data_IF_868662088603
#
_entry.id   IF_868662088603
#
_cell.length_a   1.000
_cell.length_b   1.000
_cell.length_c   1.000
_cell.angle_alpha   90.00
_cell.angle_beta   90.00
_cell.angle_gamma   90.00
#
_symmetry.space_group_name_H-M   'P 1'
#
loop_
_entity.id
_entity.type
_entity.pdbx_description
1 polymer ?
#
# COMPACT_ATOMS: atom_id res chain seq x y z
N UNK A 1 -7.59 -3.04 19.89
CA UNK A 1 -8.22 -2.95 18.55
C UNK A 1 -7.42 -3.63 17.13
N UNK A 2 -8.52 -3.82 17.03
CA UNK A 2 -7.92 -4.96 15.79
C UNK A 2 -6.85 -4.91 14.60
N UNK A 3 -6.15 -5.44 14.10
CA UNK A 3 -5.21 -5.25 12.84
C UNK A 3 -6.40 -4.50 12.02
N UNK A 4 -7.53 -5.20 11.53
CA UNK A 4 -8.16 -4.46 10.51
C UNK A 4 -8.85 -3.54 10.41
N UNK A 5 -9.12 -3.13 11.75
CA UNK A 5 -9.45 -1.98 12.54
C UNK A 5 -8.38 -1.27 12.72
N UNK A 6 -7.70 -0.66 12.75
CA UNK A 6 -6.37 -0.25 12.84
C UNK A 6 -6.13 0.32 11.11
N UNK A 7 -6.11 -0.62 10.36
CA UNK A 7 -6.19 -0.18 8.85
C UNK A 7 -7.31 0.95 8.23
N UNK A 8 -8.26 -0.03 8.44
CA UNK A 8 -9.70 0.63 8.42
C UNK A 8 -9.37 1.64 8.21
N UNK A 9 -9.02 2.80 10.13
CA UNK A 9 -9.43 3.85 10.40
C UNK A 9 -8.33 4.62 9.93
N UNK A 10 -6.92 4.03 9.81
CA UNK A 10 -5.66 5.15 9.03
C UNK A 10 -6.25 5.24 7.61
N UNK A 11 -6.27 4.51 6.77
CA UNK A 11 -7.04 4.25 5.76
C UNK A 11 -8.29 5.67 5.45
N UNK A 12 -9.36 5.55 6.00
CA UNK A 12 -10.12 6.47 6.60
C UNK A 12 -10.27 7.82 6.54
N UNK A 13 -9.06 7.71 7.88
CA UNK A 13 -8.71 9.16 8.73
C UNK A 13 -7.65 9.99 7.26
N UNK A 14 -6.91 9.25 6.55
CA UNK A 14 -6.07 9.86 5.81
C UNK A 14 -6.66 10.41 4.12
N UNK A 15 -7.62 9.34 3.66
CA UNK A 15 -8.01 9.38 2.32
C UNK A 15 -9.41 9.93 2.49
N UNK A 16 -10.15 10.20 3.37
CA UNK A 16 -11.56 10.23 3.79
C UNK A 16 -12.49 9.29 2.92
N UNK A 17 -12.12 7.57 3.06
CA UNK A 17 -12.90 6.43 2.42
C UNK A 17 -12.84 5.73 2.78
N UNK A 18 -13.96 5.19 3.52
CA UNK A 18 -13.54 4.04 4.31
C UNK A 18 -13.67 2.67 3.61
N UNK A 19 -12.75 2.15 3.69
CA UNK A 19 -12.43 0.51 2.52
C UNK A 19 -13.13 -0.48 3.37
N UNK A 20 -13.39 -1.32 2.52
CA UNK A 20 -13.62 -2.71 2.80
C UNK A 20 -13.38 -3.60 3.10
N UNK A 21 -12.52 -4.19 4.28
CA UNK A 21 -11.30 -4.71 4.62
C UNK A 21 -11.68 -6.20 4.07
N UNK A 22 -10.86 -7.17 3.60
CA UNK A 22 -11.00 -8.43 3.16
C UNK A 22 -9.99 -9.18 3.53
N UNK A 23 -9.72 -10.34 4.47
CA UNK A 23 -8.39 -11.00 4.49
C UNK A 23 -8.14 -12.32 3.59
N UNK A 24 -7.43 -12.46 3.00
CA UNK A 24 -7.50 -13.78 2.49
C UNK A 24 -6.08 -14.99 3.46
N UNK A 25 -6.29 -15.80 2.66
CA UNK A 25 -5.22 -17.12 3.71
C UNK A 25 -4.16 -17.17 3.35
N UNK A 26 -3.83 -16.66 1.61
CA UNK A 26 -2.42 -16.69 1.71
C UNK A 26 -1.34 -15.44 1.68
N UNK A 27 0.15 -15.83 1.69
CA UNK A 27 0.93 -14.63 2.09
C UNK A 27 1.28 -13.87 1.20
N UNK A 28 -0.03 -13.25 0.83
CA UNK A 28 -0.10 -12.00 -0.13
C UNK A 28 0.72 -10.56 0.38
N UNK A 29 0.84 -9.76 -0.21
CA UNK A 29 0.74 -8.10 -0.42
C UNK A 29 -0.19 -7.64 -0.24
N UNK A 30 -0.84 -6.75 0.29
CA UNK A 30 -1.59 -5.82 0.57
C UNK A 30 -2.49 -5.47 -0.99
N UNK A 31 -2.97 -5.58 -1.60
CA UNK A 31 -4.09 -5.01 -2.60
C UNK A 31 -5.01 -4.81 -2.78
N UNK A 32 -5.20 -3.59 -3.60
CA UNK A 32 -6.31 -2.62 -3.29
C UNK A 32 -7.39 -2.69 -5.00
N UNK A 33 -8.55 -2.56 -4.84
CA UNK A 33 -9.57 -2.51 -5.93
C UNK A 33 -10.49 -0.96 -5.58
N UNK A 34 -9.23 -0.23 -6.77
CA UNK A 34 -9.67 1.32 -6.26
C UNK A 34 -10.70 1.37 -6.67
N UNK A 35 -11.82 0.41 -7.53
CA UNK A 35 -13.53 0.89 -8.10
C UNK A 35 -14.19 0.21 -6.91
N UNK A 36 -13.88 -0.71 -6.35
CA UNK A 36 -15.06 -0.96 -5.00
C UNK A 36 -14.65 -0.19 -3.55
N UNK A 37 -13.43 0.16 -3.63
CA UNK A 37 -12.82 0.71 -2.23
C UNK A 37 -12.13 -0.23 -1.19
N UNK A 38 -11.74 -1.73 -1.74
CA UNK A 38 -11.90 -2.99 -1.60
C UNK A 38 -10.39 -3.12 -1.00
N UNK A 39 -10.07 -3.35 -0.11
CA UNK A 39 -8.51 -3.62 0.32
C UNK A 39 -8.48 -5.11 0.78
N UNK A 40 -7.21 -6.00 0.14
CA UNK A 40 -7.30 -7.31 0.82
C UNK A 40 -5.68 -7.00 1.28
N UNK A 41 -6.17 -7.61 2.32
CA UNK A 41 -4.70 -7.77 3.01
C UNK A 41 -4.12 -9.68 3.66
N UNK A 42 -3.02 -10.05 3.79
CA UNK A 42 -2.73 -11.56 4.12
C UNK A 42 -3.53 -11.65 5.87
N UNK A 43 -3.49 -13.07 5.59
CA UNK A 43 -3.95 -13.39 6.74
C UNK A 43 -2.54 -13.25 8.01
N UNK A 44 -1.68 -13.36 7.28
CA UNK A 44 -0.25 -13.22 8.60
C UNK A 44 0.58 -12.64 7.76
N UNK A 45 1.33 -11.69 8.37
CA UNK A 45 2.52 -10.62 7.63
C UNK A 45 3.95 -11.40 7.29
N UNK A 46 4.04 -11.95 7.01
CA UNK A 46 5.65 -13.18 6.62
C UNK A 46 6.70 -12.63 6.32
N UNK A 47 6.53 -11.39 5.14
CA UNK A 47 7.47 -10.64 4.70
C UNK A 47 7.98 -12.03 3.41
N UNK A 48 6.85 -12.02 2.23
CA UNK A 48 6.91 -12.49 1.74
C UNK A 48 8.23 -12.22 0.28
N UNK A 49 8.61 -12.77 -1.07
CA UNK A 49 9.73 -12.35 -2.11
C UNK A 49 9.11 -11.04 -2.50
N UNK A 50 7.59 -11.29 -2.72
CA UNK A 50 7.09 -9.92 -3.54
C UNK A 50 7.15 -8.82 -2.51
N UNK A 51 6.82 -8.73 -1.24
CA UNK A 51 6.82 -7.60 -0.31
C UNK A 51 8.05 -6.92 -0.29
N UNK A 52 9.58 -8.29 0.20
CA UNK A 52 10.79 -7.68 -0.06
C UNK A 52 11.21 -7.18 -1.06
N UNK A 53 10.79 -7.54 -2.37
CA UNK A 53 11.26 -6.92 -3.58
C UNK A 53 10.15 -5.04 -3.81
N UNK A 54 9.37 -5.55 -3.32
CA UNK A 54 8.21 -3.76 -3.47
C UNK A 54 8.84 -3.31 -2.57
N UNK A 55 9.63 -3.17 -1.10
CA UNK A 55 10.21 -2.78 0.09
C UNK A 55 11.17 -2.15 -0.86
N UNK A 56 12.06 -3.27 -0.93
CA UNK A 56 13.59 -2.55 -1.50
C UNK A 56 13.18 -1.10 -2.31
N UNK A 57 12.55 -1.70 -3.76
CA UNK A 57 12.51 -0.40 -4.38
C UNK A 57 11.51 0.50 -4.07
N UNK A 58 10.53 0.59 -2.91
CA UNK A 58 10.04 1.90 -2.70
C UNK A 58 11.30 2.29 -1.80
N UNK A 59 12.02 1.93 -0.63
CA UNK A 59 13.18 2.05 0.11
C UNK A 59 13.82 2.99 -0.79
N UNK A 60 14.43 2.87 -1.91
CA UNK A 60 15.07 2.93 -3.04
C UNK A 60 14.81 4.42 -3.58
N UNK A 61 14.16 4.68 -3.39
CA UNK A 61 13.15 6.09 -3.83
C UNK A 61 12.82 6.95 -3.01
N UNK A 62 12.75 6.35 -1.51
CA UNK A 62 12.25 7.24 -0.34
C UNK A 62 12.93 6.45 0.86
N UNK A 63 14.25 7.15 0.83
CA UNK A 63 15.36 6.45 2.34
C UNK A 63 14.59 6.60 3.65
N UNK A 64 13.53 8.11 3.77
CA UNK A 64 13.02 7.68 5.12
C UNK A 64 11.67 6.82 5.33
N UNK A 65 11.24 5.64 4.21
CA UNK A 65 10.40 4.79 4.34
C UNK A 65 11.07 3.52 4.85
N UNK A 66 12.44 3.68 5.91
CA UNK A 66 13.44 2.65 6.38
C UNK A 66 12.85 2.52 7.83
N UNK A 67 12.43 3.88 8.50
CA UNK A 67 11.81 3.28 9.45
C UNK A 67 10.29 2.83 9.84
N UNK A 68 9.45 2.47 8.58
CA UNK A 68 8.38 2.10 8.33
C UNK A 68 8.67 0.36 8.36
N UNK A 69 7.34 -0.01 8.88
CA UNK A 69 6.94 -1.25 8.58
C UNK A 69 7.04 -2.26 6.90
N UNK A 70 6.66 -2.88 7.23
CA UNK A 70 6.29 -3.20 5.24
C UNK A 70 5.03 -2.81 4.89
N UNK A 71 4.04 -3.41 6.32
CA UNK A 71 2.78 -3.77 6.51
C UNK A 71 2.26 -1.96 6.24
N UNK A 72 3.03 -0.88 7.11
CA UNK A 72 2.90 0.38 6.62
C UNK A 72 2.90 0.87 4.86
N UNK A 73 4.03 0.69 4.10
CA UNK A 73 4.91 0.84 3.25
C UNK A 73 3.04 0.56 1.74
N UNK A 74 2.93 -0.83 2.60
CA UNK A 74 2.12 -1.44 1.44
C UNK A 74 0.67 -0.94 1.53
N UNK A 75 0.26 -0.65 2.60
CA UNK A 75 -1.09 0.24 2.71
C UNK A 75 -0.78 1.57 2.23
N UNK A 76 0.14 2.21 2.28
CA UNK A 76 0.50 3.68 2.01
C UNK A 76 0.45 3.29 0.14
N UNK A 77 0.92 2.38 -0.45
CA UNK A 77 1.03 2.25 -1.83
C UNK A 77 -0.74 2.17 -2.31
N UNK A 78 -0.93 1.15 -1.61
CA UNK A 78 -2.60 1.04 -1.51
C UNK A 78 -3.64 2.24 -1.78
N UNK A 79 -3.48 3.06 -0.46
CA UNK A 79 -4.08 4.37 -0.49
C UNK A 79 -3.73 5.32 -1.69
N UNK A 80 -2.67 5.14 -2.18
CA UNK A 80 -2.04 5.95 -3.42
C UNK A 80 -3.19 5.67 -4.82
N UNK A 81 -3.02 4.47 -4.89
CA UNK A 81 -4.13 3.62 -5.63
C UNK A 81 -5.72 4.37 -5.65
N UNK A 82 -5.79 4.80 -4.31
CA UNK A 82 -7.25 5.02 -3.69
C UNK A 82 -7.08 6.36 -4.20
N UNK A 83 -6.27 7.17 -3.88
CA UNK A 83 -6.30 8.76 -3.92
C UNK A 83 -6.30 9.03 -5.63
N UNK A 84 -5.87 8.04 -6.49
CA UNK A 84 -5.23 8.01 -7.84
C UNK A 84 -6.49 7.59 -8.75
N UNK A 85 -7.28 7.20 -8.32
CA UNK A 85 -8.02 6.29 -8.75
C UNK A 85 -9.40 6.86 -10.26
N UNK A 86 -9.26 8.36 -10.02
CA UNK A 86 -9.95 8.76 -11.79
C UNK A 86 -8.33 8.75 -12.39
N UNK A 87 -7.19 8.18 -12.42
CA UNK A 87 -6.23 7.82 -13.68
C UNK A 87 -6.06 6.78 -13.84
N UNK A 88 -7.44 5.48 -13.28
CA UNK A 88 -7.27 3.85 -13.87
C UNK A 88 -8.01 4.20 -14.78
N UNK A 89 -7.28 3.28 -15.68
CA UNK A 89 -8.03 2.89 -17.30
C UNK A 89 -7.85 1.05 -17.30
N UNK A 90 -8.40 0.37 -16.86
CA UNK A 90 -8.52 -1.36 -16.80
C UNK A 90 -8.03 -2.15 -17.69
N UNK A 91 -8.09 -1.37 -19.48
CA UNK A 91 -7.76 -2.12 -20.35
C UNK A 91 -6.11 -1.79 -20.69
N UNK A 92 -6.04 -0.39 -20.84
CA UNK A 92 -3.91 -0.18 -20.40
C UNK A 92 -3.51 -0.80 -19.74
N UNK A 93 -4.00 -0.80 -18.30
CA UNK A 93 -3.19 -1.19 -17.18
C UNK A 93 -3.39 -3.15 -17.39
N UNK A 94 -4.18 -3.59 -17.53
CA UNK A 94 -4.28 -5.00 -17.96
C UNK A 94 -3.20 -5.26 -18.73
N UNK A 95 -2.81 -4.79 -19.86
CA UNK A 95 -1.84 -5.02 -20.84
C UNK A 95 -0.55 -4.93 -20.50
N UNK A 96 -0.44 -3.64 -19.37
CA UNK A 96 0.90 -3.37 -19.03
C UNK A 96 1.11 -4.23 -17.75
N UNK A 97 0.04 -4.74 -17.26
CA UNK A 97 0.67 -6.23 -16.18
C UNK A 97 1.05 -7.39 -16.91
N UNK A 98 0.28 -7.58 -18.09
CA UNK A 98 0.93 -8.82 -18.66
C UNK A 98 2.38 -8.84 -19.43
N UNK A 99 2.54 -7.20 -19.82
CA UNK A 99 4.27 -7.05 -20.64
C UNK A 99 4.85 -7.00 -19.56
N UNK A 100 4.76 -6.80 -17.80
CA UNK A 100 5.48 -6.65 -17.29
C UNK A 100 5.71 -8.08 -16.50
N UNK A 101 4.84 -9.03 -16.54
CA UNK A 101 5.18 -10.82 -16.08
C UNK A 101 5.50 -10.75 -15.09
N UNK A 102 6.55 -11.79 -14.25
CA UNK A 102 7.32 -11.30 -13.31
C UNK A 102 7.66 -10.68 -12.65
N UNK A 103 8.35 -9.93 -13.48
CA UNK A 103 9.61 -8.36 -13.60
C UNK A 103 9.09 -7.48 -12.06
N UNK A 104 8.97 -7.48 -10.98
CA UNK A 104 8.75 -6.96 -9.94
C UNK A 104 9.00 -5.14 -10.25
N UNK A 105 10.57 -4.93 -11.36
CA UNK A 105 11.01 -3.60 -11.46
C UNK A 105 9.99 -2.58 -12.33
N UNK A 106 9.78 -3.87 -13.39
CA UNK A 106 8.62 -3.63 -14.88
C UNK A 106 7.47 -3.19 -13.99
N UNK A 107 7.03 -3.74 -13.44
CA UNK A 107 5.68 -3.32 -12.42
C UNK A 107 5.79 -2.45 -12.03
N UNK A 108 6.36 -2.19 -11.34
CA UNK A 108 6.76 -0.74 -10.42
C UNK A 108 6.68 0.18 -11.32
N UNK A 109 7.46 0.38 -12.22
CA UNK A 109 7.56 1.10 -13.14
C UNK A 109 6.19 1.20 -14.41
N UNK A 110 4.84 0.31 -14.01
CA UNK A 110 3.82 1.13 -14.55
C UNK A 110 3.19 2.26 -14.16
N UNK A 111 2.72 3.20 -15.13
CA UNK A 111 1.84 4.67 -14.92
C UNK A 111 1.69 4.30 -13.45
N UNK A 112 0.68 3.60 -13.68
CA UNK A 112 -0.72 3.61 -12.47
C UNK A 112 0.17 3.22 -11.20
N UNK A 113 1.27 1.95 -11.04
CA UNK A 113 1.83 1.79 -9.86
C UNK A 113 2.50 2.80 -9.61
N UNK A 114 3.39 3.75 -10.33
CA UNK A 114 4.45 4.12 -9.96
C UNK A 114 3.54 5.88 -9.85
N UNK A 115 2.08 6.31 -9.39
CA UNK A 115 1.70 7.04 -10.03
C UNK A 115 1.35 6.98 -7.84
N UNK A 116 0.89 5.87 -7.62
CA UNK A 116 0.83 5.54 -6.34
C UNK A 116 2.12 5.45 -5.44
N UNK A 117 2.92 4.78 -5.89
CA UNK A 117 4.11 5.43 -4.90
C UNK A 117 4.36 6.31 -4.95
N UNK A 118 4.27 7.66 -5.98
CA UNK A 118 4.77 8.78 -5.97
C UNK A 118 3.87 9.29 -4.57
N UNK A 119 2.52 9.21 -5.09
CA UNK A 119 1.51 9.86 -4.02
C UNK A 119 1.98 9.40 -2.89
N UNK A 120 2.47 8.05 -2.34
CA UNK A 120 2.67 7.31 -1.02
C UNK A 120 4.14 8.27 -0.42
N UNK A 121 5.33 8.47 -1.73
CA UNK A 121 6.42 9.27 -0.83
C UNK A 121 5.79 10.68 -0.78
N UNK A 122 4.92 11.32 -1.76
CA UNK A 122 4.90 12.50 -1.54
C UNK A 122 4.14 12.77 0.56
N UNK A 123 3.48 11.76 0.35
CA UNK A 123 2.67 12.13 2.02
C UNK A 123 3.68 11.81 3.06
N UNK A 124 4.57 10.84 3.18
CA UNK A 124 5.29 10.46 3.77
C UNK A 124 6.20 11.97 4.04
N UNK A 125 6.43 12.64 3.09
CA UNK A 125 7.47 13.79 3.35
C UNK A 125 7.09 14.92 4.44
N UNK A 126 5.69 14.34 4.37
CA UNK A 126 5.38 15.62 5.86
C UNK A 126 5.36 15.00 7.34
N UNK A 127 6.50 15.79 8.35
CA UNK A 127 6.46 14.79 9.53
C UNK A 127 5.42 14.97 10.07
N UNK A 128 4.39 15.69 9.80
CA UNK A 128 2.92 14.82 10.41
C UNK A 128 2.39 13.95 10.18
N UNK A 129 2.12 13.86 9.06
CA UNK A 129 2.10 12.36 8.52
C UNK A 129 2.81 11.27 8.94
N UNK A 130 3.83 11.44 9.20
CA UNK A 130 5.12 10.38 9.24
C UNK A 130 4.81 10.18 10.87
N UNK A 131 3.95 10.65 11.55
CA UNK A 131 3.43 10.92 13.14
C UNK A 131 2.43 9.97 13.12
N UNK A 132 1.53 10.22 12.29
CA UNK A 132 0.32 9.20 11.69
C UNK A 132 0.35 7.90 11.23
N UNK A 133 1.75 7.60 10.63
CA UNK A 133 1.68 6.24 10.33
C UNK A 133 2.02 5.47 11.56
N UNK A 134 3.01 6.18 12.09
CA UNK A 134 3.65 5.56 13.28
C UNK A 134 2.48 5.02 14.44
N UNK A 135 1.60 5.78 14.50
CA UNK A 135 -0.03 5.68 15.18
C UNK A 135 -0.27 4.41 14.53
N UNK A 136 -0.39 4.36 13.68
CA UNK A 136 -0.83 3.50 12.91
C UNK A 136 -0.02 2.03 13.20
N UNK A 137 0.64 2.58 13.53
CA UNK A 137 1.93 0.68 13.63
C UNK A 137 2.11 0.69 14.99
N UNK A 138 1.53 1.43 15.82
CA UNK A 138 1.15 1.00 16.98
C UNK A 138 -0.08 0.04 17.14
N UNK A 139 -1.36 1.06 16.65
CA UNK A 139 -2.56 0.47 16.86
C UNK A 139 -2.51 -1.15 16.07
N UNK A 140 -1.81 -1.29 14.93
CA UNK A 140 -1.74 -2.39 14.20
C UNK A 140 -0.62 -3.50 14.96
N UNK A 141 -0.18 -3.12 15.76
CA UNK A 141 1.03 -4.43 16.42
C UNK A 141 0.40 -4.43 17.91
N UNK A 142 -0.31 -4.23 18.30
CA UNK A 142 -1.28 -4.29 19.51
C UNK A 142 -0.62 -3.57 20.37
N UNK A 143 0.45 -2.32 19.91
CA UNK A 143 1.22 -1.85 21.33
C UNK A 143 0.61 -0.79 21.84
N UNK A 144 -0.60 -0.24 22.00
CA UNK A 144 -1.24 0.80 22.90
C UNK A 144 -0.68 1.37 23.82
#
# INVERSE_FOLDING_TARGET
MTELTAIRDFVELITGIRPVIARKRDDWSVVSEADSMRMTVPTVYTGSETDKAFRKDFVSRCPLARGFADVTISILHEMGHFATRDNFNADVYTAQVEEAGADMEKYMAIPYEMLATCWAICWLMDPDNRKEAKNFERNFFGRG
#
